data_IF_279614108811
#
_entry.id   IF_279614108811
#
_cell.length_a   1.000
_cell.length_b   1.000
_cell.length_c   1.000
_cell.angle_alpha   90.00
_cell.angle_beta   90.00
_cell.angle_gamma   90.00
#
_symmetry.space_group_name_H-M   'P 1'
#
loop_
_entity.id
_entity.type
_entity.pdbx_description
1 polymer ?
#
# COMPACT_ATOMS: atom_id res chain seq x y z
N UNK A 1 -6.96 11.56 -6.41
CA UNK A 1 -8.30 12.27 -7.47
C UNK A 1 -7.36 12.58 -8.72
N UNK A 2 -6.51 12.51 -8.73
CA UNK A 2 -5.44 12.54 -10.53
C UNK A 2 -6.10 11.14 -11.51
N UNK A 3 -6.08 9.90 -9.93
CA UNK A 3 -6.12 8.60 -10.80
C UNK A 3 -7.79 8.84 -11.86
N UNK A 4 -7.88 7.67 -13.10
CA UNK A 4 -9.18 8.07 -14.22
C UNK A 4 -10.12 7.00 -12.68
N UNK A 5 -11.57 7.42 -13.29
CA UNK A 5 -12.57 7.35 -12.45
C UNK A 5 -12.52 5.41 -12.44
N UNK A 6 -12.60 4.89 -13.68
CA UNK A 6 -12.19 3.37 -13.75
C UNK A 6 -11.62 2.63 -13.30
N UNK A 7 -10.26 3.03 -13.11
CA UNK A 7 -8.92 2.48 -12.07
C UNK A 7 -9.60 2.52 -10.46
N UNK A 8 -9.90 3.68 -9.74
CA UNK A 8 -10.47 3.79 -8.87
C UNK A 8 -11.58 2.22 -8.56
N UNK A 9 -12.36 2.71 -9.86
CA UNK A 9 -13.69 1.64 -9.68
C UNK A 9 -13.06 0.07 -9.42
N UNK A 10 -12.12 -0.16 -10.26
CA UNK A 10 -11.93 -1.58 -10.37
C UNK A 10 -10.76 -1.79 -8.71
N UNK A 11 -9.82 -0.95 -8.76
CA UNK A 11 -9.52 -1.03 -7.27
C UNK A 11 -10.61 -1.64 -6.06
N UNK A 12 -11.16 -0.62 -5.66
CA UNK A 12 -12.45 -1.00 -4.89
C UNK A 12 -13.54 -2.05 -4.99
N UNK A 13 -13.28 -2.77 -6.22
CA UNK A 13 -14.47 -3.58 -6.35
C UNK A 13 -13.08 -5.07 -6.66
N UNK A 14 -12.20 -4.78 -6.77
CA UNK A 14 -11.08 -6.04 -6.73
C UNK A 14 -11.06 -7.10 -5.44
N UNK A 15 -11.24 -7.87 -5.33
CA UNK A 15 -11.03 -9.06 -4.47
C UNK A 15 -10.39 -9.03 -3.82
N UNK A 16 -9.27 -8.63 -4.20
CA UNK A 16 -7.25 -8.76 -3.51
C UNK A 16 -6.56 -7.63 -4.62
N UNK A 17 -6.02 -6.79 -3.96
CA UNK A 17 -4.83 -5.83 -5.03
C UNK A 17 -3.71 -5.88 -3.94
N UNK A 18 -2.75 -6.55 -4.70
CA UNK A 18 -0.80 -6.35 -4.77
C UNK A 18 -0.72 -4.65 -5.42
N UNK A 19 -0.05 -4.15 -4.22
CA UNK A 19 -0.03 -2.70 -4.38
C UNK A 19 1.80 -2.68 -4.57
N UNK A 20 2.67 -2.39 -5.31
CA UNK A 20 4.39 -2.24 -5.11
C UNK A 20 4.67 -1.27 -4.79
N UNK A 21 5.43 -1.12 -4.16
CA UNK A 21 6.56 -0.18 -3.89
C UNK A 21 5.88 1.14 -2.74
N UNK A 22 6.55 1.97 -2.28
CA UNK A 22 6.69 2.72 -1.31
C UNK A 22 5.72 3.96 -1.44
N UNK A 23 5.61 4.88 -2.53
CA UNK A 23 4.82 5.50 -2.81
C UNK A 23 3.43 5.00 -3.21
N UNK A 24 2.91 3.32 -3.45
CA UNK A 24 1.76 3.36 -3.72
C UNK A 24 1.14 2.95 -2.19
N UNK A 25 2.41 2.48 -1.00
CA UNK A 25 1.91 2.62 -0.18
C UNK A 25 1.84 3.72 0.73
N UNK A 26 2.16 4.75 0.60
CA UNK A 26 1.78 6.41 1.47
C UNK A 26 0.83 6.86 0.85
N UNK A 27 0.18 6.47 -0.25
CA UNK A 27 -0.97 6.58 -1.32
C UNK A 27 -2.35 5.82 -1.12
N UNK A 28 -2.22 4.53 -0.64
CA UNK A 28 -3.23 3.66 -0.82
C UNK A 28 -3.60 3.03 0.82
N UNK A 29 -2.32 3.04 1.60
CA UNK A 29 -2.50 2.92 3.33
C UNK A 29 -3.81 3.48 3.69
N UNK A 30 -4.44 4.29 3.60
CA UNK A 30 -5.46 4.35 3.84
C UNK A 30 -7.00 3.87 2.90
N UNK A 31 -6.94 3.27 2.22
CA UNK A 31 -7.92 2.92 1.16
C UNK A 31 -8.32 2.23 1.63
N UNK A 32 -9.74 2.42 1.58
CA UNK A 32 -10.91 1.07 2.02
C UNK A 32 -10.69 0.30 0.53
N UNK A 33 -9.97 -0.90 0.84
CA UNK A 33 -10.10 -2.18 0.08
C UNK A 33 -9.30 -2.87 0.29
N UNK A 34 -8.98 -4.37 0.16
CA UNK A 34 -8.00 -5.53 0.85
C UNK A 34 -6.99 -5.39 -0.13
N UNK A 35 -5.77 -4.28 0.28
CA UNK A 35 -4.70 -4.50 -0.07
C UNK A 35 -3.36 -4.92 0.18
N UNK A 36 -2.61 -5.47 -0.28
CA UNK A 36 -1.04 -5.98 0.30
C UNK A 36 -0.35 -5.27 0.01
N UNK A 37 0.59 -5.18 0.17
CA UNK A 37 2.25 -4.05 -0.23
C UNK A 37 2.89 -5.19 -0.39
N UNK A 38 3.85 -4.76 -1.53
CA UNK A 38 5.54 -5.04 -2.07
C UNK A 38 6.09 -3.83 -1.56
N UNK A 39 6.91 -3.91 -0.75
CA UNK A 39 8.18 -3.03 -0.85
C UNK A 39 9.10 -2.55 -0.34
N UNK A 40 9.98 -1.63 -0.10
CA UNK A 40 11.08 -1.80 0.53
C UNK A 40 10.67 -0.62 1.19
N UNK A 41 10.97 -0.57 2.66
CA UNK A 41 10.69 0.72 3.88
C UNK A 41 12.33 1.40 3.62
N UNK A 42 12.03 2.74 2.47
CA UNK A 42 13.06 3.63 2.35
C UNK A 42 13.65 4.81 3.18
N UNK A 43 12.44 5.13 4.34
CA UNK A 43 12.16 5.67 5.11
C UNK A 43 11.59 5.65 6.45
N UNK A 44 12.34 6.28 7.82
CA UNK A 44 12.01 6.19 9.19
C UNK A 44 10.29 6.12 8.97
N UNK A 45 9.70 7.29 8.96
CA UNK A 45 8.13 7.11 8.63
C UNK A 45 7.72 6.33 8.61
N UNK A 46 7.83 5.51 7.14
CA UNK A 46 6.97 4.49 6.66
C UNK A 46 7.94 2.81 7.21
N UNK A 47 9.05 2.93 7.45
CA UNK A 47 9.40 1.54 8.86
C UNK A 47 8.89 1.71 9.91
N UNK A 48 8.41 2.65 10.83
CA UNK A 48 7.68 2.69 11.90
C UNK A 48 6.09 2.34 11.57
N UNK A 49 5.51 3.03 10.44
CA UNK A 49 4.09 2.91 9.93
C UNK A 49 3.95 0.90 10.09
N UNK A 50 4.75 0.25 9.31
CA UNK A 50 4.91 -0.90 9.27
C UNK A 50 5.12 -1.42 10.43
N UNK A 51 6.10 -1.06 11.54
CA UNK A 51 6.76 -2.32 12.41
C UNK A 51 8.04 -2.76 12.10
N UNK A 52 8.94 -2.13 11.10
CA UNK A 52 10.40 -3.04 10.57
C UNK A 52 11.24 -1.95 10.59
N UNK A 53 12.47 -2.24 9.91
CA UNK A 53 13.42 -1.36 9.84
C UNK A 53 13.71 -0.54 8.61
N UNK A 54 14.60 0.34 8.56
CA UNK A 54 14.40 1.41 7.49
C UNK A 54 15.47 0.17 6.34
N UNK A 55 15.58 -0.12 5.18
CA UNK A 55 15.71 -1.03 4.31
C UNK A 55 15.18 -2.32 4.31
N UNK A 56 14.26 -2.72 5.13
CA UNK A 56 14.04 -3.93 5.00
C UNK A 56 13.03 -4.08 3.95
N UNK A 57 12.76 -5.41 3.06
CA UNK A 57 11.66 -5.57 2.14
C UNK A 57 10.86 -6.51 2.65
N UNK A 58 9.58 -5.95 2.65
CA UNK A 58 8.17 -6.32 3.10
C UNK A 58 7.16 -6.81 2.20
N UNK A 59 6.27 -7.99 2.76
CA UNK A 59 4.68 -8.24 2.30
C UNK A 59 3.88 -8.34 3.80
N UNK A 60 3.51 -6.83 3.68
CA UNK A 60 2.79 -6.06 4.22
C UNK A 60 0.96 -6.18 4.09
N UNK A 61 0.59 -6.69 4.83
CA UNK A 61 -1.13 -6.94 4.97
C UNK A 61 -1.72 -5.93 5.79
N UNK A 62 -2.63 -4.60 5.48
CA UNK A 62 -2.89 -3.73 6.28
C UNK A 62 -3.73 -4.28 7.09
N UNK A 63 -4.25 -4.74 7.95
CA UNK A 63 -5.78 -4.99 8.66
C UNK A 63 -6.26 -3.77 9.15
N UNK A 64 -7.23 -4.06 8.70
CA UNK A 64 -8.43 -3.11 8.96
C UNK A 64 -8.63 -2.63 10.18
#
# INVERSE_FOLDING_TARGET
>A
DLSPPEVIEKVRRAPLVISKGQANFETLDEFDAEIFFILKAKCPIVAERIGVEVGEMVFYRRRG
#
